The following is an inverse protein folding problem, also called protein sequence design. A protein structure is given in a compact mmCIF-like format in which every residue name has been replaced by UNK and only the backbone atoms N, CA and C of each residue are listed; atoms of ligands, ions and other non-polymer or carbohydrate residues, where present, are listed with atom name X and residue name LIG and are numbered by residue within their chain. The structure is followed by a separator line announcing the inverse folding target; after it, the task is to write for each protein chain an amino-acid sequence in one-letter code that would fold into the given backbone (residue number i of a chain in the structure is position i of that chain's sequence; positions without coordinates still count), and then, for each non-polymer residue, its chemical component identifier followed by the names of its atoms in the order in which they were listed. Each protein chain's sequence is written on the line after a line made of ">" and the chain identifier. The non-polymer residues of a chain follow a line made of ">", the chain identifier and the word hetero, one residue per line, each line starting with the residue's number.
data_IF_162310190459
#
_entry.id   IF_162310190459
#
_cell.length_a   1.000
_cell.length_b   1.000
_cell.length_c   1.000
_cell.angle_alpha   90.00
_cell.angle_beta   90.00
_cell.angle_gamma   90.00
#
_symmetry.space_group_name_H-M   'P 1'
#
loop_
_entity.id
_entity.type
_entity.pdbx_description
1 polymer ?
#
# COMPACT_ATOMS: atom_id res chain seq x y z
N UNK A 1 0.84 -12.25 13.26
CA UNK A 1 1.65 -10.45 13.28
C UNK A 1 2.87 -10.69 13.81
N UNK A 2 3.40 -10.98 14.57
CA UNK A 2 5.00 -11.25 14.84
C UNK A 2 5.91 -11.97 13.87
N UNK A 3 5.34 -13.13 13.59
CA UNK A 3 6.09 -14.26 12.85
C UNK A 3 6.04 -13.32 10.92
N UNK A 4 5.04 -12.76 10.95
CA UNK A 4 4.85 -11.93 9.39
C UNK A 4 5.92 -11.10 9.40
N UNK A 5 5.55 -10.25 10.15
CA UNK A 5 6.94 -9.29 10.40
C UNK A 5 8.35 -9.87 9.67
N UNK A 6 8.40 -10.61 11.01
CA UNK A 6 10.21 -11.30 11.13
C UNK A 6 10.90 -11.90 9.51
N UNK A 7 9.24 -12.73 8.81
CA UNK A 7 9.39 -12.98 7.27
C UNK A 7 9.57 -12.34 6.49
N UNK A 8 8.92 -10.85 6.17
CA UNK A 8 9.14 -9.66 5.44
C UNK A 8 10.30 -9.30 5.99
N UNK A 9 11.01 -8.55 6.82
CA UNK A 9 12.10 -8.59 7.32
C UNK A 9 13.63 -9.07 6.98
N UNK A 10 13.53 -10.52 6.91
CA UNK A 10 14.47 -12.01 6.55
C UNK A 10 14.39 -11.61 5.11
N UNK A 11 13.28 -11.54 4.33
CA UNK A 11 13.17 -11.38 2.81
C UNK A 11 13.99 -9.84 2.45
N UNK A 12 13.57 -8.73 3.17
CA UNK A 12 14.26 -7.81 2.58
C UNK A 12 15.84 -7.79 2.91
N UNK A 13 16.28 -8.43 4.10
CA UNK A 13 17.41 -8.79 4.08
C UNK A 13 18.56 -9.75 2.67
N UNK A 14 17.58 -10.67 2.57
CA UNK A 14 18.11 -11.56 1.67
C UNK A 14 17.98 -10.81 0.07
N UNK A 15 17.45 -10.44 -0.28
CA UNK A 15 16.96 -9.13 -1.69
C UNK A 15 17.59 -7.84 -1.36
N UNK A 16 18.50 -6.95 -0.33
CA UNK A 16 19.43 -6.43 -0.02
C UNK A 16 20.68 -6.97 0.21
N UNK A 17 20.91 -7.86 0.58
CA UNK A 17 21.93 -8.00 1.20
C UNK A 17 22.79 -7.37 2.19
N UNK A 18 24.06 -6.85 1.66
CA UNK A 18 24.75 -5.65 2.58
C UNK A 18 24.67 -4.52 2.01
N UNK A 19 23.58 -3.84 1.00
CA UNK A 19 23.32 -3.01 0.90
C UNK A 19 21.93 -2.21 1.65
N UNK A 20 22.10 -0.86 1.69
CA UNK A 20 21.14 -0.39 2.36
C UNK A 20 19.84 -0.47 1.27
N UNK A 21 18.64 -0.28 1.84
CA UNK A 21 17.23 -0.59 1.49
C UNK A 21 17.29 0.79 0.43
N UNK A 22 17.54 1.70 1.05
CA UNK A 22 17.23 2.84 -0.02
C UNK A 22 18.52 2.65 -0.82
N UNK A 23 19.49 1.89 -1.25
CA UNK A 23 20.26 1.76 -2.39
C UNK A 23 20.19 0.83 -3.35
N UNK A 24 19.11 -0.53 -2.51
CA UNK A 24 18.53 -1.13 -3.31
C UNK A 24 17.29 -0.87 -4.07
N UNK A 25 16.31 0.24 -3.55
CA UNK A 25 15.52 1.16 -4.00
C UNK A 25 15.90 1.54 -5.08
N UNK A 26 16.78 2.25 -4.89
CA UNK A 26 17.30 3.22 -6.23
C UNK A 26 17.72 2.48 -7.21
N UNK A 27 18.35 1.42 -7.48
CA UNK A 27 18.44 0.51 -8.82
C UNK A 27 17.47 0.22 -9.39
N UNK A 28 16.46 -0.51 -8.35
CA UNK A 28 15.64 -1.51 -8.80
C UNK A 28 14.24 -0.73 -8.79
N UNK A 29 13.68 -0.10 -8.66
CA UNK A 29 12.70 0.96 -8.46
C UNK A 29 12.22 1.36 -10.06
N UNK A 30 11.24 0.85 -10.84
CA UNK A 30 10.83 0.93 -12.08
C UNK A 30 9.57 1.19 -11.90
N UNK A 31 8.94 2.19 -12.09
CA UNK A 31 7.61 2.93 -12.48
C UNK A 31 6.86 4.36 -13.14
N UNK A 32 6.80 4.02 -13.63
CA UNK A 32 6.03 3.46 -15.07
C UNK A 32 7.12 2.54 -16.09
N UNK A 33 6.20 1.76 -17.00
CA UNK A 33 6.53 0.79 -17.99
C UNK A 33 6.77 1.90 -19.58
N UNK A 34 6.51 2.67 -19.59
CA UNK A 34 6.15 3.19 -20.79
C UNK A 34 7.78 4.99 -20.77
N UNK A 35 8.28 4.15 -21.79
CA UNK A 35 9.70 5.44 -22.18
C UNK A 35 8.63 6.67 -22.37
N UNK A 36 9.11 8.08 -21.92
CA UNK A 36 8.37 9.43 -22.02
C UNK A 36 7.70 10.28 -21.38
N UNK A 37 6.26 8.80 -20.70
CA UNK A 37 5.60 9.25 -19.84
C UNK A 37 6.03 9.91 -18.70
N UNK A 38 7.06 9.62 -17.94
CA UNK A 38 7.64 10.19 -16.85
C UNK A 38 8.53 11.04 -16.64
N UNK A 39 8.86 11.29 -17.69
CA UNK A 39 9.92 12.37 -18.16
C UNK A 39 8.73 13.57 -18.32
N UNK A 40 7.54 13.70 -19.37
CA UNK A 40 6.95 14.68 -19.15
C UNK A 40 6.28 14.76 -18.24
N UNK A 41 5.95 13.72 -16.78
CA UNK A 41 5.17 14.19 -15.49
C UNK A 41 6.20 14.83 -14.49
N UNK A 42 7.26 14.71 -14.66
CA UNK A 42 8.34 15.48 -14.17
C UNK A 42 8.77 17.29 -14.86
N UNK A 43 8.54 16.73 -15.82
CA UNK A 43 8.42 18.22 -16.71
C UNK A 43 7.34 18.92 -16.14
N UNK A 44 6.17 18.33 -16.33
CA UNK A 44 5.16 19.14 -15.69
C UNK A 44 4.76 19.30 -14.47
N UNK A 45 5.54 18.60 -13.43
CA UNK A 45 5.84 18.96 -11.77
C UNK A 45 6.89 20.20 -11.91
N UNK A 46 7.60 20.13 -13.07
CA UNK A 46 8.44 21.69 -12.83
C UNK A 46 8.40 22.53 -13.33
N UNK A 47 6.54 22.35 -13.84
CA UNK A 47 6.20 23.65 -14.59
C UNK A 47 5.34 24.47 -13.59
N UNK A 48 5.15 23.12 -12.49
CA UNK A 48 4.38 24.38 -11.36
C UNK A 48 4.80 25.28 -10.26
N UNK A 49 3.84 26.06 -10.42
CA UNK A 49 4.71 27.48 -9.74
C UNK A 49 4.81 27.49 -8.26
N UNK A 50 4.27 26.60 -7.49
CA UNK A 50 5.27 25.94 -6.04
C UNK A 50 6.16 25.30 -5.98
N UNK A 51 6.59 24.94 -6.88
CA UNK A 51 8.20 24.32 -6.94
C UNK A 51 9.49 25.08 -7.04
N UNK A 52 9.76 24.93 -5.78
CA UNK A 52 10.68 25.28 -5.11
C UNK A 52 12.37 25.04 -5.65
N UNK A 53 12.14 23.84 -6.67
CA UNK A 53 13.79 23.47 -7.14
C UNK A 53 13.29 22.22 -7.92
N UNK A 54 13.88 22.54 -9.35
CA UNK A 54 13.40 21.26 -10.23
C UNK A 54 14.14 20.29 -10.12
N UNK A 55 13.18 19.25 -10.17
CA UNK A 55 13.75 17.82 -9.67
C UNK A 55 14.57 17.37 -11.52
N UNK A 56 15.65 16.77 -10.95
CA UNK A 56 16.41 16.31 -12.36
C UNK A 56 15.99 15.49 -13.02
N UNK A 57 15.67 15.80 -14.45
CA UNK A 57 15.10 14.53 -15.13
C UNK A 57 15.97 13.82 -15.38
N UNK A 58 17.07 13.80 -15.48
CA UNK A 58 18.34 12.59 -15.39
C UNK A 58 19.19 12.24 -14.70
N UNK A 59 18.08 12.05 -13.25
CA UNK A 59 18.77 11.06 -12.32
C UNK A 59 17.91 9.89 -12.87
N UNK A 60 18.74 8.71 -12.85
CA UNK A 60 18.46 7.35 -13.19
C UNK A 60 17.32 6.87 -12.26
N UNK A 61 17.49 7.40 -11.00
CA UNK A 61 16.82 6.74 -9.78
C UNK A 61 15.68 7.06 -10.25
N UNK A 62 14.63 6.14 -10.31
CA UNK A 62 12.86 6.83 -10.32
C UNK A 62 12.33 6.99 -8.48
N UNK A 63 13.24 5.94 -8.10
CA UNK A 63 12.71 5.98 -6.41
C UNK A 63 12.99 7.64 -5.60
N UNK A 64 14.55 7.93 -6.37
CA UNK A 64 14.85 9.13 -6.38
C UNK A 64 14.27 10.26 -6.49
N UNK A 65 13.58 10.44 -7.48
CA UNK A 65 13.22 11.27 -8.22
C UNK A 65 11.68 11.12 -7.45
N UNK A 66 11.10 10.33 -7.34
CA UNK A 66 9.67 9.92 -6.43
C UNK A 66 9.81 10.56 -4.92
N UNK A 67 10.90 10.40 -4.67
CA UNK A 67 10.69 10.95 -2.89
C UNK A 67 11.36 12.27 -3.27
N UNK A 68 11.68 13.26 -4.00
CA UNK A 68 11.74 14.53 -3.94
C UNK A 68 10.63 15.03 -4.52
N UNK A 69 9.70 14.40 -5.76
CA UNK A 69 8.40 14.81 -5.29
C UNK A 69 7.65 15.09 -3.97
N UNK A 70 7.33 14.13 -3.68
CA UNK A 70 7.61 13.43 -2.48
C UNK A 70 7.47 14.89 -1.25
N UNK A 71 8.68 15.01 -0.94
CA UNK A 71 9.43 16.31 -0.01
C UNK A 71 8.80 17.58 -0.56
N UNK A 72 9.15 18.01 -1.73
CA UNK A 72 8.18 19.22 -2.56
C UNK A 72 6.82 19.18 -2.14
N UNK A 73 6.05 18.35 -2.25
CA UNK A 73 4.84 18.11 -1.72
C UNK A 73 4.02 18.15 -0.58
N UNK A 74 4.97 17.72 0.20
CA UNK A 74 4.89 17.83 1.81
C UNK A 74 5.66 19.17 2.12
N UNK A 75 6.54 19.77 1.52
CA UNK A 75 6.89 20.79 1.75
C UNK A 75 6.18 22.35 1.61
N UNK A 76 5.07 22.16 0.53
CA UNK A 76 4.39 23.22 -0.25
C UNK A 76 2.67 23.26 1.42
N UNK A 77 2.78 21.68 1.59
CA UNK A 77 1.49 21.35 2.63
C UNK A 77 1.84 21.71 3.91
N UNK A 78 3.35 21.53 4.49
CA UNK A 78 3.40 22.11 5.94
C UNK A 78 3.84 23.33 5.61
N UNK A 79 3.93 23.82 4.87
CA UNK A 79 4.07 25.63 5.15
C UNK A 79 3.15 26.13 4.89
N UNK A 80 3.60 27.89 4.87
CA UNK A 80 1.82 28.69 5.01
C UNK A 80 1.53 29.28 3.71
N UNK A 81 1.84 28.02 2.30
CA UNK A 81 1.51 28.48 1.12
C UNK A 81 -0.13 28.65 1.09
N UNK A 82 -0.55 29.39 0.33
CA UNK A 82 -1.94 29.54 0.22
C UNK A 82 -2.82 28.16 -0.21
N UNK A 83 -4.10 28.05 -0.18
CA UNK A 83 -4.92 27.19 -0.03
C UNK A 83 -4.64 26.50 -1.79
N UNK A 84 -4.35 27.63 -2.81
CA UNK A 84 -4.75 27.20 -4.04
C UNK A 84 -3.19 26.14 -4.25
N UNK A 85 -2.30 26.68 -3.67
CA UNK A 85 -0.88 26.42 -3.64
C UNK A 85 -0.95 24.62 -3.37
N UNK A 86 -1.48 24.57 -2.42
CA UNK A 86 -2.21 23.09 -1.35
C UNK A 86 -2.70 22.40 -2.38
N UNK A 87 -3.80 23.06 -2.90
CA UNK A 87 -4.61 22.63 -3.60
C UNK A 87 -4.02 21.72 -4.75
N UNK A 88 -3.19 22.27 -5.60
CA UNK A 88 -2.48 22.27 -7.27
C UNK A 88 -1.55 21.30 -6.44
N UNK A 89 -0.75 21.19 -5.26
CA UNK A 89 0.08 19.76 -5.05
C UNK A 89 -0.61 18.61 -4.68
N UNK A 90 -1.84 18.56 -3.87
CA UNK A 90 -2.38 17.82 -3.72
C UNK A 90 -3.31 16.83 -5.00
N UNK A 91 -3.26 17.67 -5.75
CA UNK A 91 -4.20 17.46 -7.65
C UNK A 91 -3.07 16.79 -8.17
N UNK A 92 -1.88 17.49 -8.22
CA UNK A 92 -0.89 16.62 -8.74
C UNK A 92 -0.26 15.63 -8.60
N UNK A 93 -0.64 15.39 -7.24
CA UNK A 93 0.03 14.14 -6.77
C UNK A 93 -0.73 12.97 -6.68
N UNK A 94 -2.04 13.11 -6.68
CA UNK A 94 -3.43 12.26 -6.49
C UNK A 94 -3.37 11.67 -8.10
N UNK A 95 -3.75 13.21 -9.01
CA UNK A 95 -4.19 13.04 -10.08
C UNK A 95 -3.29 12.17 -11.15
N UNK A 96 -2.44 13.51 -11.45
CA UNK A 96 -1.61 13.23 -12.33
C UNK A 96 -0.35 11.85 -11.94
N UNK A 97 0.33 12.07 -10.51
CA UNK A 97 1.20 11.18 -10.37
C UNK A 97 0.46 9.77 -9.91
N UNK A 98 -0.68 9.95 -8.56
CA UNK A 98 -1.07 8.90 -8.41
C UNK A 98 -2.29 8.04 -9.36
N UNK A 99 -2.67 8.73 -10.52
CA UNK A 99 -3.65 8.33 -11.19
C UNK A 99 -4.85 8.13 -10.42
N UNK A 100 -4.97 8.68 -9.05
CA UNK A 100 -6.79 8.53 -8.43
C UNK A 100 -7.48 10.00 -9.20
N UNK A 101 -8.60 9.41 -9.89
CA UNK A 101 -9.66 10.57 -9.92
C UNK A 101 -10.29 10.69 -9.29
N UNK A 102 -9.82 11.76 -8.75
CA UNK A 102 -10.24 12.39 -7.46
C UNK A 102 -11.50 13.73 -7.71
N UNK A 103 -12.10 14.17 -7.58
CA UNK A 103 -13.16 15.35 -8.01
C UNK A 103 -12.65 16.63 -7.29
N UNK A 104 -12.39 17.92 -8.02
CA UNK A 104 -11.62 18.83 -7.27
C UNK A 104 -12.67 19.22 -5.82
N UNK A 105 -14.11 19.33 -5.80
CA UNK A 105 -14.88 18.97 -4.27
C UNK A 105 -13.81 18.64 -3.44
N UNK A 106 -13.91 17.19 -4.04
CA UNK A 106 -12.95 16.39 -2.60
C UNK A 106 -11.79 16.58 -2.58
N UNK A 107 -10.96 16.97 -3.57
CA UNK A 107 -9.58 17.76 -3.37
C UNK A 107 -9.39 19.10 -2.31
N UNK A 108 -10.82 19.58 -2.37
CA UNK A 108 -10.49 21.01 -1.78
C UNK A 108 -11.18 20.47 -0.38
N UNK A 109 -11.97 19.60 -0.26
CA UNK A 109 -12.54 19.33 1.29
C UNK A 109 -10.98 18.66 1.97
N UNK A 110 -10.34 17.84 1.16
CA UNK A 110 -8.93 16.70 1.73
C UNK A 110 -8.25 18.29 2.15
N UNK A 111 -8.07 19.29 1.60
CA UNK A 111 -7.13 20.38 1.85
C UNK A 111 -7.35 20.48 3.00
N UNK A 112 -8.66 20.77 3.40
CA UNK A 112 -9.22 21.51 4.62
C UNK A 112 -9.45 20.50 5.76
N UNK A 113 -9.06 19.13 5.51
CA UNK A 113 -9.22 18.32 6.85
C UNK A 113 -8.03 17.98 7.04
N UNK A 114 -6.84 18.40 6.69
CA UNK A 114 -5.78 18.55 6.58
C UNK A 114 -5.12 19.37 8.03
N UNK A 115 -5.89 20.63 7.91
CA UNK A 115 -5.78 21.84 8.78
C UNK A 115 -6.48 21.25 9.92
N UNK A 116 -6.78 20.24 10.59
CA UNK A 116 -7.81 19.69 11.42
C UNK A 116 -7.41 18.32 12.21
N UNK A 117 -6.62 17.85 11.65
CA UNK A 117 -5.39 16.12 11.69
C UNK A 117 -4.04 16.57 11.97
N UNK A 118 -4.43 15.81 13.57
CA UNK A 118 -2.77 15.82 14.38
C UNK A 118 -2.47 14.89 14.68
N UNK A 119 -2.06 13.93 13.49
CA UNK A 119 -0.63 12.81 13.73
C UNK A 119 -1.47 10.96 13.76
N UNK A 120 -0.90 10.04 14.42
CA UNK A 120 -1.51 8.81 14.34
C UNK A 120 -2.22 8.78 15.74
N UNK A 121 -1.74 9.37 16.97
CA UNK A 121 -2.32 9.22 18.24
C UNK A 121 -4.02 10.19 18.18
N UNK A 122 -4.00 10.97 18.00
CA UNK A 122 -5.31 11.77 17.43
C UNK A 122 -6.51 10.73 17.38
N UNK A 123 -7.54 11.36 18.71
CA UNK A 123 -8.58 10.34 18.77
C UNK A 123 -9.60 10.94 17.74
N UNK A 124 -9.17 11.15 16.61
CA UNK A 124 -9.62 12.36 15.37
C UNK A 124 -9.20 11.41 13.98
N UNK A 125 -8.18 10.96 14.00
CA UNK A 125 -7.53 10.24 13.04
C UNK A 125 -8.14 8.57 12.88
N UNK A 126 -9.57 8.67 12.30
CA UNK A 126 -10.59 8.91 12.35
C UNK A 126 -11.09 7.57 13.23
N UNK A 127 -11.38 7.62 14.06
CA UNK A 127 -12.26 6.71 15.01
C UNK A 127 -14.15 7.15 14.87
N UNK A 128 -14.12 8.36 14.82
CA UNK A 128 -15.44 8.99 14.49
C UNK A 128 -15.75 9.36 12.84
N UNK A 129 -14.59 9.77 11.90
CA UNK A 129 -14.51 10.13 10.60
C UNK A 129 -14.58 8.64 10.46
N UNK A 130 -14.28 7.38 10.87
CA UNK A 130 -14.43 6.23 10.31
C UNK A 130 -15.23 5.27 10.70
N UNK A 131 -16.16 5.79 11.78
CA UNK A 131 -16.61 5.08 12.35
C UNK A 131 -18.42 5.05 11.65
N UNK A 132 -18.48 6.59 11.38
CA UNK A 132 -19.38 7.10 10.57
C UNK A 132 -19.67 6.17 9.14
N UNK A 133 -18.84 5.58 8.82
CA UNK A 133 -18.32 4.87 7.33
C UNK A 133 -19.16 3.37 7.34
N UNK A 134 -19.33 2.99 8.40
CA UNK A 134 -19.70 1.38 8.34
C UNK A 134 -21.17 0.69 8.78
N UNK A 135 -21.95 0.40 7.46
CA UNK A 135 -22.81 -0.74 7.54
C UNK A 135 -23.44 -0.84 5.99
N UNK A 136 -23.45 -1.73 5.20
CA UNK A 136 -23.50 -3.06 4.84
C UNK A 136 -23.09 -3.76 4.02
N UNK A 137 -21.67 -3.20 3.39
CA UNK A 137 -21.74 -4.50 1.84
C UNK A 137 -20.23 -3.77 0.68
N UNK A 138 -19.61 -2.77 1.78
CA UNK A 138 -18.42 -2.77 0.53
C UNK A 138 -17.07 -2.67 1.86
N UNK A 139 -16.22 -2.96 1.09
CA UNK A 139 -14.61 -3.27 2.33
C UNK A 139 -13.66 -2.05 2.01
N UNK A 140 -14.12 -1.31 1.84
CA UNK A 140 -13.02 -0.54 1.77
C UNK A 140 -13.05 1.28 1.64
N UNK A 141 -14.87 1.50 1.67
CA UNK A 141 -14.72 2.99 1.14
C UNK A 141 -14.91 4.21 1.95
N UNK A 142 -14.36 5.17 2.14
CA UNK A 142 -14.55 6.21 3.16
C UNK A 142 -15.85 6.38 2.60
N UNK A 143 -17.19 6.89 3.14
CA UNK A 143 -18.24 7.91 3.13
C UNK A 143 -17.82 9.27 3.15
N UNK A 144 -18.53 9.99 1.77
CA UNK A 144 -18.70 11.23 1.42
C UNK A 144 -19.98 11.26 2.17
N UNK A 145 -19.82 12.56 2.59
CA UNK A 145 -21.48 12.54 2.88
C UNK A 145 -21.81 13.23 1.85
N UNK A 146 -22.32 12.73 0.92
CA UNK A 146 -23.03 13.08 -0.49
C UNK A 146 -23.33 11.70 -1.59
N UNK A 147 -23.65 12.17 -2.85
CA UNK A 147 -23.09 10.72 -3.48
C UNK A 147 -22.49 10.60 -4.50
N UNK A 148 -21.19 10.73 -3.77
CA UNK A 148 -19.70 10.33 -4.34
C UNK A 148 -19.18 9.41 -4.16
N UNK A 149 -18.92 8.43 -4.78
CA UNK A 149 -17.59 7.12 -4.31
C UNK A 149 -16.18 7.89 -3.68
N UNK A 150 -15.74 7.99 -2.93
CA UNK A 150 -14.47 8.24 -2.19
C UNK A 150 -13.06 7.30 -2.54
N UNK A 151 -13.91 6.32 -3.36
CA UNK A 151 -12.55 4.67 -3.91
C UNK A 151 -12.58 4.19 -2.77
N UNK A 152 -11.59 3.17 -2.96
CA UNK A 152 -11.10 2.20 -2.35
C UNK A 152 -9.90 2.46 -1.45
N UNK A 153 -8.90 1.76 -0.11
CA UNK A 153 -8.35 1.87 0.28
C UNK A 153 -7.15 2.64 -0.10
N UNK A 154 -6.64 1.93 -1.67
CA UNK A 154 -5.82 1.99 -2.40
C UNK A 154 -5.67 3.74 -2.73
N UNK A 155 -7.09 4.40 -2.84
CA UNK A 155 -7.38 5.76 -3.19
C UNK A 155 -7.01 6.56 -1.99
N UNK A 156 -7.64 6.17 -0.88
CA UNK A 156 -7.33 6.75 0.60
C UNK A 156 -6.46 7.04 1.21
N UNK A 157 -5.56 5.98 1.05
CA UNK A 157 -4.46 5.65 1.27
C UNK A 157 -2.98 6.58 1.04
N UNK A 158 -3.43 6.76 -0.29
CA UNK A 158 -2.32 7.79 -0.92
C UNK A 158 -2.75 9.13 -0.46
N UNK A 159 -4.04 9.25 0.03
CA UNK A 159 -4.68 10.90 0.27
C UNK A 159 -3.60 10.58 1.77
N UNK A 160 -3.76 9.69 2.42
CA UNK A 160 -2.85 9.98 4.32
C UNK A 160 -1.47 10.33 3.79
N UNK A 161 -0.66 9.37 2.65
CA UNK A 161 0.74 9.82 2.80
C UNK A 161 0.72 10.74 2.07
N UNK A 162 0.12 11.19 1.96
CA UNK A 162 0.52 13.30 1.25
C UNK A 162 0.19 13.80 2.86
N UNK A 163 -1.11 13.58 3.23
CA UNK A 163 -1.47 14.46 4.13
C UNK A 163 -0.56 14.54 5.16
N UNK A 164 -0.10 13.42 5.66
CA UNK A 164 0.64 12.81 6.70
C UNK A 164 1.90 12.05 6.30
N UNK A 165 2.84 12.48 5.63
CA UNK A 165 3.84 11.65 5.61
C UNK A 165 4.80 11.25 6.17
N UNK A 166 4.37 11.10 7.77
CA UNK A 166 5.51 11.12 8.66
C UNK A 166 5.20 9.61 9.40
N UNK A 167 3.37 9.27 9.01
CA UNK A 167 3.13 8.26 9.38
C UNK A 167 2.54 7.28 8.58
N UNK A 168 1.75 8.00 7.63
CA UNK A 168 0.95 6.97 6.74
C UNK A 168 1.60 6.92 5.33
N UNK A 169 0.97 5.21 5.43
CA UNK A 169 1.66 4.43 3.96
C UNK A 169 0.81 4.39 3.06
N UNK A 170 1.27 3.72 2.11
CA UNK A 170 0.39 3.49 0.81
C UNK A 170 -0.14 2.17 1.01
N UNK A 171 -1.26 1.69 1.31
CA UNK A 171 -2.01 0.36 1.71
C UNK A 171 -2.07 -0.21 -0.24
N UNK A 172 -1.60 -0.33 -1.30
CA UNK A 172 -1.97 -0.68 -2.56
C UNK A 172 -2.26 -2.33 -3.16
N UNK A 173 -2.90 -2.53 -3.52
CA UNK A 173 -3.33 -3.52 -4.66
C UNK A 173 -1.73 -4.52 -4.09
N UNK A 174 -1.00 -4.26 -5.10
CA UNK A 174 0.41 -4.54 -4.73
C UNK A 174 1.71 -5.04 -3.46
N UNK A 175 1.21 -4.23 -2.49
CA UNK A 175 1.47 -3.84 -1.08
C UNK A 175 0.90 -5.30 -0.58
N UNK A 176 -0.55 -5.38 -0.38
CA UNK A 176 -1.21 -6.11 -0.03
C UNK A 176 -1.02 -7.89 -0.92
N UNK A 177 -0.99 -7.41 -2.20
CA UNK A 177 -0.37 -9.12 -2.89
C UNK A 177 0.74 -9.47 -2.31
N UNK A 178 1.72 -8.63 -2.04
CA UNK A 178 3.19 -8.96 -1.52
C UNK A 178 3.29 -9.73 -0.56
N UNK A 179 2.56 -9.17 0.99
CA UNK A 179 2.35 -9.44 2.25
C UNK A 179 1.62 -11.31 2.28
N UNK A 180 0.37 -11.07 1.03
CA UNK A 180 0.11 -12.74 1.04
C UNK A 180 1.48 -13.42 0.20
N UNK A 181 1.73 -12.59 -0.53
CA UNK A 181 2.90 -13.65 -1.27
C UNK A 181 4.01 -14.52 -0.30
N UNK A 182 4.15 -13.79 0.56
CA UNK A 182 5.57 -13.95 2.09
C UNK A 182 4.49 -15.20 2.68
N UNK A 183 3.38 -14.99 3.15
CA UNK A 183 2.21 -15.75 3.85
C UNK A 183 2.55 -17.15 3.49
N UNK A 184 2.44 -17.03 1.78
CA UNK A 184 2.35 -18.44 1.42
C UNK A 184 3.63 -19.17 1.44
N UNK A 185 4.72 -18.22 1.00
CA UNK A 185 6.36 -18.81 0.94
C UNK A 185 6.59 -19.46 1.44
N UNK A 186 6.36 -18.58 3.25
CA UNK A 186 6.94 -19.15 4.53
C UNK A 186 6.13 -19.86 5.30
N UNK A 187 5.05 -20.23 4.83
CA UNK A 187 3.89 -21.34 4.99
C UNK A 187 3.32 -21.18 6.27
N UNK A 188 2.83 -19.57 6.36
CA UNK A 188 2.20 -19.29 7.50
C UNK A 188 0.69 -19.30 7.78
N UNK A 189 0.59 -20.63 8.10
CA UNK A 189 -0.96 -21.06 7.73
C UNK A 189 -2.09 -20.15 8.61
N UNK A 190 -1.35 -20.21 9.69
CA UNK A 190 -2.36 -19.16 11.38
C UNK A 190 -2.49 -17.72 10.79
N UNK A 191 -1.64 -16.99 9.75
CA UNK A 191 -1.42 -15.86 9.50
C UNK A 191 -2.93 -15.22 8.76
N UNK A 192 -4.05 -14.25 8.83
CA UNK A 192 -5.01 -13.79 8.15
C UNK A 192 -4.63 -13.34 7.09
N UNK A 193 -5.28 -13.50 5.90
CA UNK A 193 -5.35 -13.23 4.61
C UNK A 193 -5.34 -11.65 4.58
N UNK A 194 -4.61 -10.83 3.69
CA UNK A 194 -4.63 -9.34 3.62
C UNK A 194 -5.85 -8.88 2.81
N UNK A 195 -6.73 -8.01 2.66
CA UNK A 195 -7.45 -8.31 1.81
C UNK A 195 -7.30 -7.52 0.72
N UNK A 196 -6.95 -8.00 -0.73
CA UNK A 196 -6.37 -7.46 -2.06
C UNK A 196 -7.56 -6.07 -2.17
N UNK A 197 -7.09 -4.81 -2.51
CA UNK A 197 -7.73 -3.51 -3.08
C UNK A 197 -8.04 -4.39 -4.68
N UNK A 198 -9.43 -3.80 -5.36
CA UNK A 198 -9.15 -4.20 -6.76
C UNK A 198 -7.93 -3.28 -7.33
N UNK A 199 -7.30 -4.06 -8.29
CA UNK A 199 -5.98 -3.82 -9.09
C UNK A 199 -6.10 -4.35 -10.35
N UNK A 200 -5.63 -3.17 -11.71
CA UNK A 200 -5.10 -3.40 -12.82
C UNK A 200 -4.30 -3.70 -13.23
N UNK A 201 -3.45 -4.71 -12.13
CA UNK A 201 -1.99 -4.89 -12.64
C UNK A 201 -2.63 -6.79 -13.26
N UNK A 202 -2.20 -6.51 -14.45
CA UNK A 202 -2.83 -7.94 -15.33
C UNK A 202 -1.90 -9.10 -14.91
N UNK A 203 -0.29 -8.85 -14.64
CA UNK A 203 0.25 -9.87 -13.83
C UNK A 203 -0.08 -10.37 -12.47
N UNK A 204 -0.39 -9.75 -11.87
CA UNK A 204 -0.92 -10.29 -10.37
C UNK A 204 -2.53 -10.98 -10.51
N UNK A 205 -3.18 -10.55 -11.51
CA UNK A 205 -4.52 -11.39 -12.01
C UNK A 205 -4.39 -12.50 -12.27
N UNK A 206 -3.38 -12.84 -12.99
CA UNK A 206 -2.80 -13.88 -13.70
C UNK A 206 -3.14 -15.15 -12.66
N UNK A 207 -2.42 -14.51 -11.33
CA UNK A 207 -2.43 -16.16 -10.07
C UNK A 207 -2.73 -15.02 -8.99
N UNK A 208 -3.88 -15.74 -8.90
CA UNK A 208 -4.76 -15.45 -7.82
C UNK A 208 -3.82 -16.10 -6.52
N UNK A 209 -3.46 -15.12 -5.78
CA UNK A 209 -2.39 -15.78 -4.44
C UNK A 209 -3.38 -16.41 -3.51
N UNK A 210 -4.80 -15.88 -3.33
CA UNK A 210 -5.79 -16.59 -2.65
C UNK A 210 -6.29 -17.49 -2.59
N UNK A 211 -6.36 -17.59 -3.94
CA UNK A 211 -6.88 -19.38 -4.06
C UNK A 211 -5.68 -20.26 -4.04
N UNK A 212 -4.64 -19.54 -4.46
CA UNK A 212 -3.06 -20.42 -3.98
C UNK A 212 -2.84 -20.59 -2.64
N UNK A 213 -3.53 -19.75 -1.90
CA UNK A 213 -2.93 -20.22 -0.28
C UNK A 213 -4.14 -20.91 0.30
N UNK A 214 -5.53 -21.42 0.06
CA UNK A 214 -6.28 -21.90 0.66
C UNK A 214 -5.97 -23.03 -0.21
N UNK A 215 -5.78 -23.29 -1.33
CA UNK A 215 -5.07 -24.49 -2.21
C UNK A 215 -4.17 -25.61 -1.55
N UNK A 216 -3.21 -24.92 -0.79
CA UNK A 216 -1.86 -25.10 -0.12
C UNK A 216 -2.26 -25.92 1.17
N UNK A 217 -1.72 -27.36 0.73
CA UNK A 217 -1.92 -28.34 1.93
C UNK A 217 -2.28 -28.49 3.30
N UNK A 218 -1.43 -27.65 3.72
CA UNK A 218 -1.88 -26.90 5.38
C UNK A 218 -2.85 -26.05 5.79
N UNK A 219 -3.61 -25.25 4.82
CA UNK A 219 -4.88 -24.71 4.82
C UNK A 219 -6.31 -25.13 4.40
N UNK A 220 -5.92 -25.98 3.37
CA UNK A 220 -6.91 -27.09 3.06
C UNK A 220 -7.87 -27.60 3.61
N UNK A 221 -7.42 -27.90 4.47
CA UNK A 221 -8.02 -29.18 5.64
C UNK A 221 -8.78 -28.00 6.57
N UNK A 222 -8.21 -27.29 6.99
CA UNK A 222 -9.21 -26.55 8.12
C UNK A 222 -9.97 -25.39 7.49
N UNK A 223 -9.33 -25.12 5.99
CA UNK A 223 -10.47 -24.30 4.84
C UNK A 223 -11.71 -25.32 4.51
N UNK A 224 -11.73 -26.58 4.80
CA UNK A 224 -12.69 -27.17 4.33
C UNK A 224 -13.89 -27.61 5.17
N UNK A 225 -12.67 -28.12 6.70
CA UNK A 225 -13.94 -27.86 7.56
C UNK A 225 -14.58 -26.70 8.52
N UNK A 226 -13.72 -25.62 8.37
CA UNK A 226 -14.51 -24.37 8.54
C UNK A 226 -16.02 -24.50 7.98
N UNK A 227 -15.58 -24.30 6.32
CA UNK A 227 -16.36 -24.42 4.82
C UNK A 227 -17.39 -25.25 6.05
N UNK A 228 -17.31 -26.69 5.50
CA UNK A 228 -18.41 -27.63 5.87
C UNK A 228 -18.93 -27.44 7.35
N UNK A 229 -18.84 -26.89 8.27
CA UNK A 229 -18.94 -26.39 9.26
C UNK A 229 -20.11 -24.99 9.42
N UNK A 230 -20.49 -24.10 8.16
CA UNK A 230 -21.44 -23.45 8.05
C UNK A 230 -22.25 -24.09 7.03
N UNK A 231 -22.25 -25.10 6.48
CA UNK A 231 -23.11 -25.61 6.01
C UNK A 231 -24.70 -25.62 6.65
N UNK A 232 -25.11 -25.18 5.87
CA UNK A 232 -27.06 -24.34 5.77
C UNK A 232 -27.53 -22.85 6.24
N UNK A 233 -25.97 -22.61 7.06
CA UNK A 233 -25.71 -21.16 6.65
C UNK A 233 -26.11 -20.19 5.82
N UNK A 234 -27.04 -19.34 5.57
CA UNK A 234 -27.00 -17.91 5.08
C UNK A 234 -25.91 -17.49 4.70
N UNK A 235 -25.82 -16.69 3.24
CA UNK A 235 -24.54 -16.05 2.84
C UNK A 235 -23.33 -16.92 3.54
N UNK A 236 -23.43 -18.33 3.09
CA UNK A 236 -21.87 -19.41 3.69
C UNK A 236 -20.61 -18.78 3.14
N UNK A 237 -20.33 -18.50 1.80
CA UNK A 237 -19.47 -17.94 1.57
C UNK A 237 -18.99 -16.77 1.75
N UNK A 238 -19.62 -15.88 2.01
CA UNK A 238 -19.35 -14.29 2.75
C UNK A 238 -19.30 -14.43 3.93
N UNK A 239 -19.86 -15.26 4.94
CA UNK A 239 -19.24 -15.58 6.40
C UNK A 239 -17.79 -16.59 6.35
N UNK A 240 -17.90 -17.71 5.38
CA UNK A 240 -16.22 -18.30 5.19
C UNK A 240 -15.38 -17.31 4.58
N UNK A 241 -16.03 -16.36 4.48
CA UNK A 241 -14.46 -15.36 3.57
C UNK A 241 -14.12 -14.52 5.15
N UNK A 242 -14.98 -14.32 6.06
CA UNK A 242 -15.28 -13.29 7.04
C UNK A 242 -13.98 -14.11 8.18
N UNK A 243 -13.87 -15.63 7.88
CA UNK A 243 -12.89 -16.48 8.67
C UNK A 243 -11.41 -15.95 8.19
N UNK A 244 -11.15 -15.92 7.19
CA UNK A 244 -9.81 -15.83 5.77
C UNK A 244 -9.56 -14.55 5.97
N UNK A 245 -9.73 -13.98 6.14
CA UNK A 245 -9.37 -12.17 5.91
C UNK A 245 -8.82 -11.24 7.37
N UNK A 246 -7.88 -10.45 7.77
CA UNK A 246 -8.36 -9.21 8.72
C UNK A 246 -9.86 -8.76 8.49
N UNK A 247 -10.28 -8.30 9.36
CA UNK A 247 -11.37 -7.53 9.06
C UNK A 247 -10.48 -6.26 8.01
N UNK A 248 -12.03 -5.47 7.04
CA UNK A 248 -11.96 -5.17 6.59
C UNK A 248 -11.81 -3.04 7.01
N UNK A 249 -12.23 -3.32 8.18
CA UNK A 249 -12.05 -1.86 9.01
C UNK A 249 -10.55 -1.96 9.71
N UNK A 250 -9.60 -2.67 10.35
CA UNK A 250 -9.06 -2.92 10.66
C UNK A 250 -7.75 -3.09 10.10
N UNK A 251 -7.51 -3.35 8.78
CA UNK A 251 -6.71 -3.99 7.70
C UNK A 251 -5.42 -2.93 7.57
N UNK A 252 -5.75 -1.65 7.35
CA UNK A 252 -5.04 -0.30 7.36
C UNK A 252 -4.21 -0.37 8.83
N UNK A 253 -5.24 0.20 9.57
CA UNK A 253 -4.71 -0.25 11.18
C UNK A 253 -3.10 -1.04 11.40
N UNK A 254 -3.51 -2.02 11.10
CA UNK A 254 -3.16 -3.40 11.38
C UNK A 254 -1.96 -3.88 10.17
N UNK A 255 -1.98 -2.81 9.13
CA UNK A 255 -0.86 -2.67 7.96
C UNK A 255 0.11 -1.82 8.38
N UNK A 256 -0.09 -0.68 8.91
CA UNK A 256 0.89 0.39 9.78
C UNK A 256 1.70 -0.32 10.67
N UNK A 257 0.82 -0.88 11.78
CA UNK A 257 1.69 -1.96 12.83
C UNK A 257 2.46 -2.66 12.32
N UNK A 258 1.69 -3.46 10.80
CA UNK A 258 2.67 -4.73 10.28
C UNK A 258 4.34 -4.06 9.92
N UNK A 259 4.20 -2.75 9.18
CA UNK A 259 5.09 -2.35 8.78
C UNK A 259 6.33 -1.73 9.78
N UNK A 260 5.61 -1.01 10.63
CA UNK A 260 6.40 -0.39 11.67
C UNK A 260 7.01 -1.28 12.65
N UNK A 261 6.48 -2.41 13.27
CA UNK A 261 7.17 -3.93 13.42
C UNK A 261 8.10 -4.43 12.27
N UNK A 262 7.97 -4.57 10.92
CA UNK A 262 8.88 -4.81 10.08
C UNK A 262 10.30 -3.84 10.56
N UNK A 263 9.91 -2.42 10.20
CA UNK A 263 10.92 -1.49 10.24
C UNK A 263 11.83 -1.71 11.88
N UNK A 264 11.02 -1.80 13.15
CA UNK A 264 11.90 -2.08 14.05
C UNK A 264 12.90 -3.40 14.13
N UNK A 265 12.31 -4.75 13.40
CA UNK A 265 13.13 -5.73 13.39
C UNK A 265 14.56 -5.46 12.29
N UNK A 266 14.40 -4.64 11.29
CA UNK A 266 15.58 -4.42 10.57
C UNK A 266 16.41 -3.56 11.23
N UNK A 267 15.66 -2.30 12.21
CA UNK A 267 16.67 -1.65 12.94
C UNK A 267 17.45 -2.15 14.23
N UNK A 268 16.77 -3.22 14.70
CA UNK A 268 17.31 -4.13 15.83
C UNK A 268 18.32 -5.18 14.68
N UNK A 269 18.06 -5.70 14.38
CA UNK A 269 19.70 -6.65 13.06
C UNK A 269 20.22 -6.13 12.53
N UNK A 270 20.32 -4.67 12.31
CA UNK A 270 21.37 -3.56 11.59
C UNK A 270 21.67 -4.42 10.11
N UNK A 271 21.36 -5.51 9.68
CA UNK A 271 22.01 -6.01 8.22
C UNK A 271 21.75 -4.83 7.49
N UNK A 272 20.13 -4.77 7.56
CA UNK A 272 20.35 -3.85 6.38
C UNK A 272 19.61 -1.84 6.96
N UNK A 273 20.36 -1.29 6.37
CA UNK A 273 19.71 0.23 6.58
C UNK A 273 18.39 0.54 6.27
N UNK A 274 17.85 0.89 7.27
CA UNK A 274 16.41 1.43 6.54
C UNK A 274 15.92 2.34 7.08
N UNK A 275 15.83 3.55 6.69
CA UNK A 275 15.70 5.31 7.45
C UNK A 275 13.93 5.70 7.56
N UNK A 276 13.34 4.54 6.83
CA UNK A 276 11.95 5.00 7.24
C UNK A 276 10.84 3.63 6.91
N UNK A 277 9.57 3.66 7.26
CA UNK A 277 8.70 2.77 7.07
C UNK A 277 8.23 2.73 5.33
N UNK A 278 8.37 4.32 4.98
CA UNK A 278 7.98 4.38 3.20
C UNK A 278 8.97 3.68 2.74
N UNK A 279 10.50 2.89 2.86
CA UNK A 279 10.80 2.31 2.12
C UNK A 279 10.73 1.03 2.22
N UNK A 280 10.04 0.21 3.27
CA UNK A 280 9.14 -0.93 3.04
C UNK A 280 8.18 -1.02 2.44
N UNK A 281 7.00 0.38 2.40
CA UNK A 281 5.75 -0.04 1.46
C UNK A 281 6.62 -0.19 0.05
N UNK A 282 7.63 0.98 -0.35
CA UNK A 282 7.71 0.93 -1.87
C UNK A 282 8.62 -0.51 -2.59
N UNK A 283 9.07 -0.79 -1.06
CA UNK A 283 10.26 -2.39 -1.71
C UNK A 283 9.04 -3.28 -1.43
N UNK A 284 8.01 -3.32 -0.75
CA UNK A 284 6.64 -4.01 -1.08
C UNK A 284 5.80 -4.26 -2.58
N UNK A 285 5.83 -3.14 -2.59
CA UNK A 285 4.86 -2.43 -3.80
C UNK A 285 5.71 -2.92 -4.99
N UNK A 286 7.18 -2.72 -4.99
CA UNK A 286 8.06 -3.60 -5.95
C UNK A 286 8.31 -4.71 -6.47
N UNK A 287 8.56 -5.66 -5.42
CA UNK A 287 8.33 -6.56 -5.53
C UNK A 287 7.63 -7.47 -5.84
N UNK A 288 6.21 -7.18 -5.94
CA UNK A 288 4.94 -7.61 -5.86
C UNK A 288 4.70 -8.16 -7.73
N UNK A 289 4.93 -7.44 -8.16
CA UNK A 289 4.69 -8.13 -9.83
C UNK A 289 6.30 -8.27 -10.54
N UNK A 290 7.01 -8.41 -9.94
CA UNK A 290 9.00 -8.65 -10.19
C UNK A 290 8.75 -10.10 -9.05
N UNK A 291 9.69 -10.31 -8.39
CA UNK A 291 10.34 -11.23 -7.83
C UNK A 291 9.58 -12.49 -7.16
N UNK A 292 8.31 -11.42 -6.42
CA UNK A 292 7.42 -12.62 -5.53
C UNK A 292 6.28 -13.08 -6.56
N UNK A 293 5.56 -12.63 -7.48
CA UNK A 293 5.16 -12.81 -8.63
C UNK A 293 5.87 -14.00 -9.33
N UNK A 294 7.04 -14.05 -9.64
CA UNK A 294 8.37 -15.39 -10.22
C UNK A 294 8.08 -16.50 -8.80
N UNK A 295 8.36 -16.50 -7.88
CA UNK A 295 8.76 -17.39 -7.00
C UNK A 295 7.22 -18.06 -6.83
N UNK A 296 6.13 -17.06 -6.47
CA UNK A 296 5.04 -17.73 -6.53
C UNK A 296 4.14 -18.51 -8.16
N UNK A 297 4.95 -18.43 -9.05
CA UNK A 297 4.60 -19.09 -10.23
C UNK A 297 5.62 -20.39 -10.37
N UNK A 298 6.76 -20.30 -10.05
CA UNK A 298 7.45 -21.14 -10.13
C UNK A 298 7.17 -22.10 -9.08
N UNK A 299 6.61 -21.93 -8.00
CA UNK A 299 6.34 -22.83 -6.47
C UNK A 299 4.59 -23.48 -6.66
N UNK A 300 4.11 -22.37 -7.62
CA UNK A 300 2.45 -23.05 -8.06
C UNK A 300 2.51 -24.13 -9.60
N UNK A 301 3.25 -23.61 -10.07
CA UNK A 301 3.41 -24.28 -11.39
C UNK A 301 4.33 -26.05 -11.07
N UNK A 302 5.15 -25.73 -10.05
CA UNK A 302 6.27 -27.10 -10.32
C UNK A 302 5.59 -27.90 -10.40
N UNK A 303 5.95 -29.49 -11.08
CA UNK A 303 5.35 -30.23 -11.00
C UNK A 303 5.55 -31.32 -9.69
N UNK A 304 3.95 -31.70 -9.18
CA UNK A 304 3.98 -32.52 -7.95
C UNK A 304 4.82 -33.65 -7.93
N UNK A 305 6.19 -33.23 -6.89
CA UNK A 305 6.87 -34.58 -6.62
C UNK A 305 6.45 -35.79 -5.72
#
# INVERSE_FOLDING_TARGET
>A
MKKLAECIAQYIEDQCGDASLQFWLSQNYIWPKKAGDREALYEKFNLQDWTESAVDVRDDSCYVKTSKIKAAVEKVLAGTAGDADQFSAIRFFLNDWGKVNVSDETLRRLVKLRIGMAGPDDVLAPAGTIDGINRPRSRFALKATGTEKTGNVSSWSKYLAVAFPEWALIYDSRVAYAINAIIYLHGLADEPLWPMPDGVNSKLNLIDIETIILASQGRQRRAFEKLRALQGAPHRVSRFRDTLYHDDKDTYQLYLALIEKVHSILEQSGKVACTSAGQIEAFLFMVADGDLFEMIAERALAPAV
#
